data_IF_194592684356
#
_entry.id   IF_194592684356
#
_cell.length_a   1.000
_cell.length_b   1.000
_cell.length_c   1.000
_cell.angle_alpha   90.00
_cell.angle_beta   90.00
_cell.angle_gamma   90.00
#
_symmetry.space_group_name_H-M   'P 1'
#
loop_
_entity.id
_entity.type
_entity.pdbx_description
1 polymer ?
#
# COMPACT_ATOMS: atom_id res chain seq x y z
N UNK A 1 -13.66 4.86 -0.47
CA UNK A 1 -12.33 4.97 -0.67
C UNK A 1 -11.83 6.41 -1.81
N UNK A 2 -12.44 5.62 -3.28
CA UNK A 2 -12.39 6.64 -4.22
C UNK A 2 -12.49 7.81 -3.91
N UNK A 3 -13.42 8.56 -3.34
CA UNK A 3 -14.04 9.75 -3.29
C UNK A 3 -13.29 10.52 -2.28
N UNK A 4 -12.27 9.37 -1.40
CA UNK A 4 -11.47 10.61 -0.67
C UNK A 4 -10.12 10.78 -1.65
N UNK A 5 -9.70 10.05 -2.34
CA UNK A 5 -8.74 10.04 -3.29
C UNK A 5 -8.94 11.53 -4.62
N UNK A 6 -9.99 11.51 -4.84
CA UNK A 6 -10.68 12.38 -6.01
C UNK A 6 -11.01 13.95 -5.23
N UNK A 7 -11.81 13.68 -4.37
CA UNK A 7 -12.50 15.19 -3.36
C UNK A 7 -11.34 15.70 -2.51
N UNK A 8 -10.21 14.79 -1.93
CA UNK A 8 -9.76 15.37 -0.98
C UNK A 8 -10.35 15.17 0.42
N UNK A 9 -11.64 14.56 0.63
CA UNK A 9 -12.76 15.28 1.60
C UNK A 9 -13.21 13.72 1.99
N UNK A 10 -14.14 13.56 2.71
CA UNK A 10 -14.94 12.11 3.47
C UNK A 10 -15.80 13.04 4.08
N UNK A 11 -16.57 11.65 4.75
CA UNK A 11 -17.72 11.92 5.54
C UNK A 11 -17.17 11.01 6.63
N UNK A 12 -17.99 11.38 7.69
CA UNK A 12 -18.07 10.52 8.83
C UNK A 12 -18.98 9.60 9.06
N UNK A 13 -19.01 8.12 9.26
CA UNK A 13 -20.19 7.05 9.29
C UNK A 13 -21.27 8.27 10.16
N UNK A 14 -22.78 8.11 9.79
CA UNK A 14 -23.54 9.06 10.09
C UNK A 14 -23.42 10.50 10.21
N UNK A 15 -22.55 10.65 9.21
CA UNK A 15 -22.29 12.36 9.38
C UNK A 15 -22.74 12.94 8.21
N UNK A 16 -24.02 14.07 7.99
CA UNK A 16 -23.87 14.79 6.89
C UNK A 16 -23.41 15.78 6.09
N UNK A 17 -22.36 16.36 7.22
CA UNK A 17 -21.33 17.04 6.50
C UNK A 17 -19.66 16.51 6.21
N UNK A 18 -19.38 17.02 5.01
CA UNK A 18 -17.99 16.75 4.41
C UNK A 18 -16.65 16.92 5.46
N UNK A 19 -15.61 16.34 6.01
CA UNK A 19 -14.64 17.00 5.83
C UNK A 19 -13.32 17.27 4.73
N UNK A 20 -12.13 17.94 4.86
CA UNK A 20 -10.99 18.36 4.52
C UNK A 20 -10.24 16.96 4.50
N UNK A 21 -9.48 15.99 3.66
CA UNK A 21 -8.58 15.60 4.10
C UNK A 21 -7.20 15.45 3.14
N UNK A 22 -6.56 16.11 3.96
CA UNK A 22 -4.69 16.50 3.62
C UNK A 22 -3.82 14.93 4.14
N UNK A 23 -3.83 13.99 3.10
CA UNK A 23 -3.53 12.66 3.28
C UNK A 23 -2.52 12.58 2.13
N UNK A 24 -1.61 11.57 2.32
CA UNK A 24 -0.83 10.79 1.91
C UNK A 24 -1.18 9.16 1.46
N UNK A 25 -1.51 8.36 0.51
CA UNK A 25 -1.73 7.13 0.16
C UNK A 25 -0.69 6.68 0.01
N UNK A 26 -0.45 5.38 0.57
CA UNK A 26 0.20 4.19 0.24
C UNK A 26 -0.46 3.08 0.46
N UNK A 27 -0.24 2.26 -0.64
CA UNK A 27 -0.98 0.76 -0.76
C UNK A 27 0.02 -0.39 -0.69
N UNK A 28 -0.15 -1.14 -0.47
CA UNK A 28 0.55 -2.90 -0.63
C UNK A 28 -0.47 -4.03 -1.02
N UNK A 29 -0.28 -4.94 -1.24
CA UNK A 29 -1.28 -6.04 -2.28
C UNK A 29 -0.07 -7.34 -2.39
N UNK A 30 -0.50 -8.53 -1.73
CA UNK A 30 1.02 -9.40 -2.03
C UNK A 30 0.00 -10.41 -3.51
N UNK A 31 -0.93 -9.91 -3.95
CA UNK A 31 -1.77 -10.38 -5.26
C UNK A 31 -1.58 -9.61 -6.37
N UNK A 32 -1.53 -9.78 -7.11
CA UNK A 32 -1.40 -9.02 -8.58
C UNK A 32 -2.38 -8.34 -8.67
N UNK A 33 -2.82 -7.26 -9.10
CA UNK A 33 -3.79 -6.27 -8.57
C UNK A 33 -4.04 -6.27 -10.22
N UNK A 34 -3.70 -6.58 -10.88
CA UNK A 34 -3.75 -6.05 -12.85
C UNK A 34 -4.81 -7.52 -12.99
N UNK A 35 -4.60 -9.02 -12.36
CA UNK A 35 -5.18 -10.16 -12.23
C UNK A 35 -6.59 -10.09 -11.79
N UNK A 36 -6.58 -9.21 -10.47
CA UNK A 36 -7.94 -8.92 -9.87
C UNK A 36 -8.90 -7.97 -10.55
N UNK A 37 -8.20 -7.02 -10.76
CA UNK A 37 -8.80 -6.11 -12.02
C UNK A 37 -9.54 -6.82 -13.05
N UNK A 38 -8.85 -7.43 -13.89
CA UNK A 38 -9.52 -8.61 -14.89
C UNK A 38 -10.55 -9.73 -14.17
N UNK A 39 -9.97 -10.06 -13.24
CA UNK A 39 -11.64 -10.94 -12.98
C UNK A 39 -12.35 -10.18 -12.17
N UNK A 40 -12.48 -8.89 -12.22
CA UNK A 40 -13.92 -8.24 -11.52
C UNK A 40 -13.39 -7.70 -10.34
N UNK A 41 -12.33 -8.35 -9.51
CA UNK A 41 -12.65 -8.02 -7.75
C UNK A 41 -12.66 -7.57 -7.15
N UNK A 42 -11.39 -6.28 -8.04
CA UNK A 42 -10.51 -5.28 -8.00
C UNK A 42 -11.57 -4.17 -8.79
N UNK A 43 -11.69 -2.82 -8.20
CA UNK A 43 -12.39 -1.61 -9.11
C UNK A 43 -11.34 -1.02 -9.93
N UNK A 44 -11.72 -1.40 -11.29
CA UNK A 44 -10.82 -0.81 -12.23
C UNK A 44 -9.86 0.76 -12.52
N UNK A 45 -10.93 1.87 -11.61
CA UNK A 45 -11.17 2.94 -11.40
C UNK A 45 -9.95 3.18 -9.77
N UNK A 46 -10.02 2.50 -9.34
CA UNK A 46 -9.03 2.79 -8.08
C UNK A 46 -7.64 2.09 -8.65
N UNK A 47 -7.68 1.31 -9.06
CA UNK A 47 -6.16 0.85 -10.00
C UNK A 47 -5.40 1.74 -10.14
N UNK A 48 -6.15 2.14 -11.51
CA UNK A 48 -5.18 3.64 -12.22
C UNK A 48 -4.73 4.92 -11.08
N UNK A 49 -5.57 4.83 -10.24
CA UNK A 49 -5.04 5.85 -8.76
C UNK A 49 -4.34 5.75 -7.86
N UNK A 50 -3.91 4.11 -7.46
CA UNK A 50 -3.21 3.86 -6.89
C UNK A 50 -1.54 3.28 -7.07
N UNK A 51 -1.97 3.22 -9.01
CA UNK A 51 -0.40 2.80 -9.64
C UNK A 51 -0.07 3.79 -9.95
N UNK A 52 0.45 4.88 -9.54
CA UNK A 52 0.87 5.87 -9.86
C UNK A 52 2.08 5.02 -10.12
N UNK A 53 2.71 5.08 -9.03
CA UNK A 53 3.66 4.72 -8.53
C UNK A 53 4.14 3.65 -7.79
N UNK A 54 4.76 2.69 -8.47
CA UNK A 54 4.13 1.09 -7.69
C UNK A 54 6.10 0.59 -7.96
N UNK A 55 6.51 0.16 -6.68
CA UNK A 55 7.24 -0.23 -6.44
C UNK A 55 7.28 -2.22 -6.03
N UNK A 56 8.04 -2.62 -6.82
CA UNK A 56 7.84 -3.81 -6.57
C UNK A 56 9.14 -4.50 -5.34
N UNK A 57 8.10 -5.23 -4.58
CA UNK A 57 9.31 -5.59 -3.28
C UNK A 57 9.58 -7.17 -3.74
N UNK A 58 10.66 -7.26 -4.27
CA UNK A 58 11.27 -8.85 -4.61
C UNK A 58 11.39 -9.83 -3.11
N UNK A 59 11.20 -10.84 -3.26
CA UNK A 59 11.02 -11.93 -1.72
C UNK A 59 12.55 -12.05 -1.52
N UNK A 60 12.82 -12.31 -0.11
CA UNK A 60 14.02 -12.93 0.50
C UNK A 60 14.83 -13.47 -0.62
N UNK A 61 14.57 -14.46 -0.84
CA UNK A 61 14.90 -15.77 -1.72
C UNK A 61 15.47 -14.86 -2.94
N UNK A 62 15.11 -13.99 -3.45
CA UNK A 62 16.10 -13.14 -4.75
C UNK A 62 17.02 -12.39 -3.86
N UNK A 63 16.62 -11.67 -3.08
CA UNK A 63 17.62 -10.46 -2.24
C UNK A 63 18.56 -11.05 -0.96
N UNK A 64 18.95 -12.35 -1.10
CA UNK A 64 19.85 -13.51 0.00
C UNK A 64 20.79 -13.01 0.60
N UNK A 65 21.58 -11.62 -0.31
CA UNK A 65 22.22 -10.40 0.78
C UNK A 65 21.93 -9.46 1.70
N UNK A 66 20.94 -9.40 1.67
CA UNK A 66 19.80 -9.05 2.78
C UNK A 66 19.92 -9.73 3.87
N UNK A 67 19.54 -11.21 3.66
CA UNK A 67 19.47 -12.04 4.74
C UNK A 67 20.76 -11.93 5.91
N UNK A 68 21.73 -12.04 5.14
CA UNK A 68 23.02 -11.21 6.07
C UNK A 68 22.98 -10.39 7.29
N UNK A 69 22.87 -9.39 6.46
CA UNK A 69 22.30 -7.73 6.73
C UNK A 69 21.87 -8.31 8.20
N UNK A 70 20.39 -8.45 7.98
CA UNK A 70 19.21 -8.47 8.76
C UNK A 70 19.40 -9.48 10.01
N UNK A 71 20.42 -10.70 9.75
CA UNK A 71 20.83 -11.13 10.93
C UNK A 71 21.48 -10.78 11.68
N UNK A 72 23.26 -9.59 11.07
CA UNK A 72 23.96 -9.10 11.72
C UNK A 72 23.40 -7.95 12.66
N UNK A 73 22.47 -7.28 12.13
CA UNK A 73 21.87 -6.51 13.10
C UNK A 73 20.85 -6.65 14.13
N UNK A 74 20.08 -7.69 14.06
CA UNK A 74 19.61 -8.18 15.41
C UNK A 74 20.66 -9.15 16.49
N UNK A 75 22.01 -9.19 16.22
CA UNK A 75 22.79 -9.54 17.27
C UNK A 75 23.09 -8.22 17.62
N UNK A 76 23.28 -7.17 17.55
CA UNK A 76 23.76 -5.86 17.83
C UNK A 76 22.50 -5.31 19.04
N UNK A 77 21.26 -5.60 18.62
CA UNK A 77 20.31 -5.08 19.63
C UNK A 77 19.62 -5.91 20.66
N UNK A 78 20.69 -7.26 21.01
CA UNK A 78 20.27 -8.11 22.47
C UNK A 78 21.59 -7.71 23.59
N UNK A 79 22.23 -6.65 23.36
CA UNK A 79 23.07 -6.17 24.34
C UNK A 79 23.10 -4.42 24.73
N UNK A 80 22.15 -4.19 24.51
CA UNK A 80 21.53 -2.95 25.43
C UNK A 80 20.35 -3.42 25.99
#
# INVERSE_FOLDING_TARGET
>A
MLRVLEEKQYYRVGATKKLPADIRVTASNNKDLKREVLAGNFREDLFYRLNVASLNVPSLRERKKDIIFAILMRSSKRTL
#
